data_IF_030769619158
#
_entry.id   IF_030769619158
#
_cell.length_a   1.000
_cell.length_b   1.000
_cell.length_c   1.000
_cell.angle_alpha   90.00
_cell.angle_beta   90.00
_cell.angle_gamma   90.00
#
_symmetry.space_group_name_H-M   'P 1'
#
loop_
_entity.id
_entity.type
_entity.pdbx_description
1 polymer ?
#
# COMPACT_ATOMS: atom_id res chain seq x y z
N UNK A 1 -2.04 3.06 23.17
CA UNK A 1 -1.00 3.95 22.74
C UNK A 1 -1.14 3.82 21.03
N UNK A 2 -1.92 4.59 20.33
CA UNK A 2 -2.67 4.33 18.83
C UNK A 2 -2.45 5.05 18.28
N UNK A 3 -1.43 6.83 18.88
CA UNK A 3 -1.08 7.63 18.11
C UNK A 3 -0.44 7.79 16.93
N UNK A 4 0.89 6.87 17.03
CA UNK A 4 1.94 7.30 15.62
C UNK A 4 1.12 6.65 14.68
N UNK A 5 0.50 5.53 14.27
CA UNK A 5 0.45 5.01 13.26
C UNK A 5 -0.85 5.91 11.92
N UNK A 6 -2.07 6.51 12.20
CA UNK A 6 -2.65 7.22 11.62
C UNK A 6 -1.76 8.90 10.95
N UNK A 7 -1.05 9.18 12.23
CA UNK A 7 -0.05 10.30 11.66
C UNK A 7 1.32 9.92 10.70
N UNK A 8 1.80 8.50 11.35
CA UNK A 8 2.86 7.83 9.94
C UNK A 8 2.40 7.86 8.50
N UNK A 9 1.21 7.25 8.59
CA UNK A 9 0.71 6.80 7.29
C UNK A 9 0.20 8.57 6.67
N UNK A 10 -0.29 9.01 7.13
CA UNK A 10 -0.74 10.58 6.49
C UNK A 10 0.27 11.10 5.53
N UNK A 11 1.72 11.06 6.66
CA UNK A 11 2.83 11.98 6.61
C UNK A 11 3.57 11.46 5.86
N UNK A 12 3.85 9.79 5.23
CA UNK A 12 4.13 9.45 4.26
C UNK A 12 3.52 9.65 3.33
N UNK A 13 2.17 9.43 3.00
CA UNK A 13 1.52 9.84 1.93
C UNK A 13 1.27 11.30 1.76
N UNK A 14 1.88 12.27 2.48
CA UNK A 14 2.13 13.41 2.13
C UNK A 14 3.39 13.87 1.54
N UNK A 15 4.27 13.23 1.77
CA UNK A 15 5.83 12.84 1.61
C UNK A 15 5.72 12.36 -0.10
N UNK A 16 4.70 11.34 -0.33
CA UNK A 16 4.35 10.99 -1.67
C UNK A 16 3.70 12.01 -2.52
N UNK A 17 3.08 12.41 -2.49
CA UNK A 17 2.15 13.33 -3.34
C UNK A 17 2.96 14.46 -3.08
N UNK A 18 3.60 15.09 -2.37
CA UNK A 18 4.53 16.18 -2.28
C UNK A 18 5.88 16.00 -2.79
N UNK A 19 6.68 15.05 -2.89
CA UNK A 19 7.40 15.25 -3.89
C UNK A 19 7.09 14.94 -5.31
N UNK A 20 5.90 14.20 -5.58
CA UNK A 20 5.43 14.08 -6.98
C UNK A 20 4.78 15.36 -7.50
N UNK A 21 4.60 15.70 -6.56
CA UNK A 21 4.13 17.51 -7.27
C UNK A 21 5.07 17.97 -7.89
N UNK A 22 6.37 18.22 -6.90
CA UNK A 22 7.93 18.50 -6.71
C UNK A 22 8.64 18.53 -7.91
N UNK A 23 8.67 17.16 -8.28
CA UNK A 23 9.55 16.30 -9.27
C UNK A 23 8.76 15.72 -10.49
N UNK A 24 8.84 16.55 -11.42
CA UNK A 24 8.53 16.27 -12.76
C UNK A 24 9.06 15.46 -13.52
N UNK A 25 9.60 14.56 -13.00
CA UNK A 25 10.94 13.57 -14.10
C UNK A 25 10.25 12.42 -14.09
N UNK A 26 10.43 11.80 -15.32
CA UNK A 26 10.46 10.04 -15.74
C UNK A 26 10.46 9.60 -14.41
N UNK A 27 11.25 9.72 -13.48
CA UNK A 27 11.85 8.37 -12.35
C UNK A 27 11.18 8.99 -11.32
N UNK A 28 10.44 9.75 -10.80
CA UNK A 28 9.38 10.59 -10.07
C UNK A 28 8.65 9.58 -9.31
N UNK A 29 8.41 8.80 -10.22
CA UNK A 29 7.14 7.84 -9.28
C UNK A 29 7.67 6.68 -8.36
N UNK A 30 8.82 6.28 -8.81
CA UNK A 30 9.89 5.43 -7.93
C UNK A 30 10.27 5.51 -6.99
N UNK A 31 11.37 6.97 -6.79
CA UNK A 31 11.80 8.11 -6.11
C UNK A 31 10.81 8.35 -4.75
N UNK A 32 9.52 8.60 -5.56
CA UNK A 32 8.72 9.17 -4.46
C UNK A 32 8.43 8.07 -3.33
N UNK A 33 8.04 6.81 -4.36
CA UNK A 33 7.68 5.60 -3.60
C UNK A 33 8.59 5.46 -2.70
N UNK A 34 10.28 5.36 -3.06
CA UNK A 34 11.05 4.45 -2.01
C UNK A 34 10.80 5.63 -0.86
N UNK A 35 11.18 7.01 -0.79
CA UNK A 35 11.33 7.97 -0.45
C UNK A 35 9.81 8.15 0.92
N UNK A 36 8.91 7.54 0.42
CA UNK A 36 7.99 7.72 1.36
C UNK A 36 7.60 6.23 1.83
N UNK A 37 8.21 5.34 1.59
CA UNK A 37 8.17 4.17 2.13
C UNK A 37 9.63 3.97 3.15
N UNK A 38 10.42 5.01 2.88
CA UNK A 38 11.43 5.05 4.30
C UNK A 38 11.17 5.92 4.89
N UNK A 39 10.32 6.71 4.55
CA UNK A 39 9.68 7.88 5.67
C UNK A 39 8.89 7.49 6.35
N UNK A 40 7.89 6.42 6.10
CA UNK A 40 6.68 5.01 6.59
C UNK A 40 7.97 4.80 7.42
N UNK A 41 8.77 3.78 7.31
CA UNK A 41 9.37 2.86 7.91
C UNK A 41 10.33 3.68 9.50
N UNK A 42 10.55 4.98 9.18
CA UNK A 42 11.67 5.74 10.41
C UNK A 42 10.32 6.65 10.87
N UNK A 43 9.04 6.92 10.68
CA UNK A 43 8.51 7.14 11.38
C UNK A 43 7.48 6.41 12.03
N UNK A 44 7.17 5.25 11.64
CA UNK A 44 6.76 4.25 12.84
C UNK A 44 7.59 3.56 13.50
N UNK A 45 8.26 4.51 15.21
CA UNK A 45 9.15 4.56 15.53
C UNK A 45 8.76 3.70 16.24
N UNK A 46 7.46 3.10 16.56
CA UNK A 46 7.37 2.78 18.03
C UNK A 46 6.04 1.47 17.98
N UNK A 47 6.40 0.67 17.38
CA UNK A 47 5.75 -0.66 17.56
C UNK A 47 6.96 -1.30 18.31
N UNK A 48 7.74 -1.06 18.49
CA UNK A 48 8.88 -1.62 19.35
C UNK A 48 8.99 -0.59 20.77
N UNK A 49 8.54 -0.48 21.64
CA UNK A 49 8.66 0.26 23.15
C UNK A 49 10.05 -0.60 24.13
N UNK A 50 11.13 -0.49 22.64
CA UNK A 50 12.27 -1.11 23.44
C UNK A 50 13.22 0.44 22.69
N UNK A 51 14.14 0.96 24.26
CA UNK A 51 15.29 1.76 23.71
C UNK A 51 16.16 1.06 22.67
N UNK A 52 16.02 0.24 21.79
CA UNK A 52 16.64 0.67 20.77
C UNK A 52 15.88 0.28 19.27
N UNK A 53 16.50 1.60 18.65
CA UNK A 53 15.90 1.81 17.60
C UNK A 53 16.31 0.80 16.62
N UNK A 54 16.41 -0.40 16.80
CA UNK A 54 17.54 -1.44 15.45
C UNK A 54 16.83 -2.65 15.69
N UNK A 55 15.44 -3.10 16.65
CA UNK A 55 15.23 -4.57 17.25
C UNK A 55 13.93 -5.04 15.86
N UNK A 56 14.37 -5.61 14.52
CA UNK A 56 13.46 -6.20 13.97
C UNK A 56 13.20 -7.65 14.42
N UNK A 57 13.86 -7.95 15.39
CA UNK A 57 13.83 -9.70 15.83
C UNK A 57 14.62 -10.29 14.48
N UNK A 58 15.00 -9.94 13.30
CA UNK A 58 16.05 -10.46 12.85
C UNK A 58 17.28 -11.09 12.96
N UNK A 59 17.89 -11.18 14.54
CA UNK A 59 19.09 -11.67 14.74
C UNK A 59 19.43 -13.07 15.18
N UNK A 60 19.65 -13.48 14.66
CA UNK A 60 20.01 -15.28 14.35
C UNK A 60 19.61 -15.98 15.78
N UNK A 61 19.91 -15.39 16.68
CA UNK A 61 20.28 -16.12 17.98
C UNK A 61 19.03 -15.97 19.15
N UNK A 62 18.06 -15.20 18.89
CA UNK A 62 17.04 -14.25 20.08
C UNK A 62 15.74 -15.39 19.73
N UNK A 63 15.46 -15.71 20.63
CA UNK A 63 13.71 -16.69 20.84
C UNK A 63 12.75 -15.70 19.81
N UNK A 64 12.13 -16.21 18.62
CA UNK A 64 11.17 -15.15 18.10
C UNK A 64 10.27 -15.60 19.09
N UNK A 65 9.45 -14.15 19.93
CA UNK A 65 8.30 -14.00 20.52
C UNK A 65 6.95 -13.83 19.67
N UNK A 66 5.92 -14.65 20.48
CA UNK A 66 4.58 -13.63 19.54
C UNK A 66 4.59 -12.74 19.30
N UNK A 67 5.23 -11.71 20.79
CA UNK A 67 5.16 -10.01 20.38
C UNK A 67 5.81 -9.44 19.04
N UNK A 68 6.85 -10.22 18.80
CA UNK A 68 7.77 -9.42 17.86
C UNK A 68 7.37 -10.20 16.47
N UNK A 69 6.22 -11.29 16.34
CA UNK A 69 5.65 -11.67 15.32
C UNK A 69 4.59 -10.77 15.12
N UNK A 70 3.66 -10.12 16.29
CA UNK A 70 2.55 -9.02 16.16
C UNK A 70 3.40 -7.65 15.54
N UNK A 71 4.93 -7.37 16.25
CA UNK A 71 5.17 -6.19 15.70
C UNK A 71 5.24 -6.26 14.17
N UNK A 72 5.74 -7.07 13.42
CA UNK A 72 6.24 -7.32 11.94
C UNK A 72 4.75 -8.04 10.91
N UNK A 73 3.78 -8.13 11.54
CA UNK A 73 2.49 -8.03 11.15
C UNK A 73 1.84 -7.08 11.05
N UNK A 74 1.81 -6.03 12.33
CA UNK A 74 1.54 -4.75 12.03
C UNK A 74 2.52 -3.44 11.06
N UNK A 75 3.50 -4.25 10.97
CA UNK A 75 4.43 -3.65 10.21
C UNK A 75 4.17 -3.73 8.06
N UNK A 76 3.90 -4.97 7.98
CA UNK A 76 3.93 -5.64 6.56
C UNK A 76 2.03 -5.09 6.38
N UNK A 77 1.66 -5.05 7.53
CA UNK A 77 0.09 -4.68 7.15
C UNK A 77 -0.02 -3.10 6.99
N UNK A 78 0.42 -2.40 7.46
CA UNK A 78 0.84 -0.75 7.62
C UNK A 78 1.45 -0.45 6.69
N UNK A 79 2.20 -1.03 6.01
CA UNK A 79 3.27 -0.86 4.69
C UNK A 79 2.33 -1.10 3.32
N UNK A 80 1.19 -2.21 3.51
CA UNK A 80 0.65 -2.77 2.35
C UNK A 80 -0.18 -1.58 1.90
N UNK A 81 -0.77 -1.02 3.23
CA UNK A 81 -2.17 -0.42 3.37
C UNK A 81 -1.46 1.11 2.56
N UNK A 82 -0.13 1.53 2.75
CA UNK A 82 0.40 2.36 2.19
C UNK A 82 0.62 2.68 0.62
N UNK A 83 1.31 1.30 0.04
CA UNK A 83 1.95 0.94 -1.40
C UNK A 83 0.64 0.80 -1.64
N UNK A 84 -0.67 0.67 -1.41
CA UNK A 84 -2.45 0.49 -1.27
C UNK A 84 -2.86 1.77 -2.49
N UNK A 85 -2.60 2.68 -1.36
CA UNK A 85 -2.72 4.09 -1.37
C UNK A 85 -1.99 4.86 -2.64
N UNK A 86 -0.91 4.64 -2.52
CA UNK A 86 0.17 5.16 -3.76
C UNK A 86 -0.09 4.47 -5.10
N UNK A 87 -0.70 3.34 -4.78
CA UNK A 87 -0.58 2.50 -6.33
C UNK A 87 -2.43 3.20 -7.02
N UNK A 88 -3.37 3.08 -5.49
CA UNK A 88 -4.55 4.07 -6.60
C UNK A 88 -4.48 5.60 -6.55
N UNK A 89 -3.46 6.36 -6.27
CA UNK A 89 -3.33 7.58 -6.70
C UNK A 89 -2.74 7.57 -8.20
N UNK A 90 -2.09 6.84 -8.24
CA UNK A 90 -1.16 6.57 -9.35
C UNK A 90 -1.60 5.90 -10.41
N UNK A 91 -2.94 5.07 -10.52
CA UNK A 91 -4.25 4.84 -11.43
C UNK A 91 -4.88 5.84 -11.79
N UNK A 92 -5.49 6.25 -10.95
CA UNK A 92 -5.87 8.37 -10.48
C UNK A 92 -5.14 9.05 -12.07
N UNK A 93 -3.94 8.91 -11.87
CA UNK A 93 -3.00 10.47 -12.52
C UNK A 93 -2.77 9.76 -13.91
N UNK A 94 -3.06 8.17 -14.23
CA UNK A 94 -2.72 7.58 -15.33
C UNK A 94 -4.21 7.48 -16.30
N UNK A 95 -4.88 7.76 -15.34
CA UNK A 95 -6.56 7.15 -15.79
C UNK A 95 -6.89 9.26 -16.52
N UNK A 96 -6.65 10.14 -15.52
CA UNK A 96 -6.40 11.38 -16.53
C UNK A 96 -5.67 11.76 -17.57
N UNK A 97 -4.71 11.21 -17.46
CA UNK A 97 -3.68 11.54 -18.65
C UNK A 97 -4.15 10.94 -19.36
N UNK A 98 -4.78 9.61 -19.83
CA UNK A 98 -5.43 9.12 -20.68
C UNK A 98 -6.86 9.76 -21.50
N UNK A 99 -7.58 10.43 -20.39
CA UNK A 99 -8.55 10.65 -20.88
C UNK A 99 -8.42 12.16 -21.54
N UNK A 100 -7.18 13.00 -20.95
CA UNK A 100 -6.63 14.37 -21.50
C UNK A 100 -6.54 13.70 -22.61
N UNK A 101 -5.07 13.32 -23.38
CA UNK A 101 -5.00 12.85 -24.24
C UNK A 101 -6.05 12.28 -25.49
N UNK A 102 -6.59 11.65 -24.89
CA UNK A 102 -8.45 11.47 -26.15
C UNK A 102 -9.14 12.19 -26.10
N UNK A 103 -8.93 13.26 -25.43
CA UNK A 103 -9.36 14.79 -25.32
C UNK A 103 -9.59 15.70 -26.53
N UNK A 104 -7.99 15.73 -27.05
CA UNK A 104 -6.51 16.27 -27.54
C UNK A 104 -6.45 17.53 -26.86
N UNK A 105 -7.09 17.79 -25.81
CA UNK A 105 -6.67 18.66 -24.51
C UNK A 105 -4.75 18.67 -24.13
N UNK A 106 -3.68 19.00 -25.14
CA UNK A 106 -2.85 18.38 -24.69
C UNK A 106 -2.15 20.28 -23.91
N UNK A 107 -3.31 20.15 -22.44
CA UNK A 107 -2.47 20.88 -21.56
C UNK A 107 -0.70 20.34 -21.30
N UNK A 108 0.33 21.12 -21.66
CA UNK A 108 2.06 21.12 -21.77
C UNK A 108 2.54 20.76 -20.45
N UNK A 109 1.63 20.52 -19.90
CA UNK A 109 2.64 20.26 -17.78
C UNK A 109 2.86 19.13 -17.82
N UNK A 110 2.48 17.69 -18.44
CA UNK A 110 2.56 16.38 -17.99
C UNK A 110 3.88 15.97 -19.15
N UNK A 111 5.32 15.99 -18.83
CA UNK A 111 6.06 14.94 -19.51
C UNK A 111 5.94 13.62 -19.74
N UNK A 112 5.29 12.75 -18.77
CA UNK A 112 5.69 11.74 -18.67
C UNK A 112 4.59 11.08 -19.27
N UNK A 113 5.32 10.35 -20.01
CA UNK A 113 4.48 9.55 -20.89
C UNK A 113 3.57 8.17 -20.31
N UNK A 114 2.39 8.06 -21.53
CA UNK A 114 1.78 6.98 -20.60
C UNK A 114 2.09 5.68 -20.49
N UNK A 115 2.68 5.24 -21.01
CA UNK A 115 3.26 4.29 -21.35
C UNK A 115 4.58 3.64 -20.05
N UNK A 116 5.08 4.91 -19.54
CA UNK A 116 5.72 4.81 -18.31
C UNK A 116 5.16 4.86 -16.74
N UNK A 117 3.53 5.25 -17.05
CA UNK A 117 2.68 5.42 -16.01
C UNK A 117 2.50 4.18 -15.73
N UNK A 118 2.23 3.77 -17.02
CA UNK A 118 1.38 2.16 -16.91
C UNK A 118 2.27 1.17 -16.28
N UNK A 119 3.60 1.44 -16.77
CA UNK A 119 4.88 0.34 -15.91
C UNK A 119 4.63 0.37 -14.54
N UNK A 120 4.74 2.07 -14.51
CA UNK A 120 4.75 1.82 -12.51
C UNK A 120 3.75 1.44 -11.97
N UNK A 121 2.57 1.96 -12.29
CA UNK A 121 1.01 1.26 -11.65
C UNK A 121 1.34 -0.36 -11.78
N UNK A 122 1.54 -0.67 -12.96
CA UNK A 122 2.07 -2.12 -12.79
C UNK A 122 2.79 -2.85 -11.71
N UNK A 123 4.00 -2.50 -11.44
CA UNK A 123 5.12 -2.37 -10.54
C UNK A 123 4.47 -2.01 -9.04
N UNK A 124 3.76 -1.07 -8.70
CA UNK A 124 2.97 -1.08 -7.71
C UNK A 124 1.71 -1.64 -7.12
N UNK A 125 0.90 -1.86 -8.30
CA UNK A 125 0.32 -3.00 -7.68
C UNK A 125 0.74 -4.44 -7.57
N UNK A 126 1.31 -4.78 -8.37
CA UNK A 126 2.72 -6.20 -7.61
C UNK A 126 3.11 -6.21 -6.45
N UNK A 127 3.61 -4.66 -6.40
CA UNK A 127 4.26 -5.07 -4.73
C UNK A 127 3.35 -4.83 -3.78
N UNK A 128 2.27 -4.11 -3.89
CA UNK A 128 1.16 -4.44 -2.69
C UNK A 128 0.60 -5.71 -2.56
N UNK A 129 0.64 -6.23 -3.79
CA UNK A 129 -0.24 -7.80 -3.67
C UNK A 129 1.24 -8.42 -3.04
N UNK A 130 1.79 -8.64 -2.95
CA UNK A 130 2.94 -9.51 -2.65
C UNK A 130 2.94 -9.02 -0.73
N UNK A 131 2.50 -7.18 -0.37
CA UNK A 131 2.14 -6.91 0.58
C UNK A 131 1.44 -7.43 1.61
N UNK A 132 0.31 -7.28 0.64
CA UNK A 132 -0.83 -7.73 1.38
C UNK A 132 -1.06 -9.08 1.77
N UNK A 133 0.27 -9.98 0.57
CA UNK A 133 0.12 -11.81 1.12
C UNK A 133 0.93 -12.42 2.16
N UNK A 134 1.85 -11.06 2.18
CA UNK A 134 2.82 -11.63 3.47
C UNK A 134 2.16 -10.62 5.01
N UNK A 135 1.35 -9.91 5.09
CA UNK A 135 0.43 -9.57 5.57
C UNK A 135 -1.10 -10.54 6.35
N UNK A 136 -1.24 -11.12 5.22
CA UNK A 136 -2.52 -12.06 5.58
C UNK A 136 -1.57 -13.03 5.79
N UNK A 137 -0.36 -13.86 5.54
CA UNK A 137 0.20 -15.43 6.10
C UNK A 137 0.69 -14.54 7.42
N UNK A 138 1.72 -13.60 7.58
CA UNK A 138 1.65 -13.23 8.96
C UNK A 138 0.53 -12.89 10.18
N UNK A 139 -0.92 -12.92 9.74
CA UNK A 139 -1.42 -12.68 10.23
C UNK A 139 -2.61 -14.05 10.86
N UNK A 140 -2.51 -14.98 9.84
CA UNK A 140 -2.60 -16.25 10.26
C UNK A 140 -1.44 -17.17 11.66
N UNK A 141 -0.67 -16.42 11.24
CA UNK A 141 0.34 -17.09 12.23
C UNK A 141 0.49 -15.80 13.68
N UNK A 142 -0.78 -15.54 14.27
CA UNK A 142 -0.81 -14.32 15.61
C UNK A 142 -1.85 -15.87 15.82
N UNK A 143 -1.49 -16.06 17.65
CA UNK A 143 -2.54 -17.22 18.02
C UNK A 143 -3.57 -15.77 18.81
N UNK A 144 -4.33 -15.91 18.62
CA UNK A 144 -5.85 -14.77 19.28
C UNK A 144 -6.67 -15.41 19.49
N UNK A 145 -6.93 -15.48 21.23
CA UNK A 145 -7.67 -16.23 21.64
C UNK A 145 -9.18 -15.49 21.89
N UNK A 146 -9.34 -14.18 20.93
CA UNK A 146 -10.65 -13.04 20.56
C UNK A 146 -10.86 -14.06 19.39
N UNK A 147 -11.71 -14.68 19.25
CA UNK A 147 -12.25 -15.04 18.21
C UNK A 147 -13.30 -14.54 16.95
N UNK A 148 -14.03 -13.73 17.68
CA UNK A 148 -15.56 -13.13 16.62
C UNK A 148 -14.80 -12.02 15.52
N UNK A 149 -14.36 -10.85 16.29
CA UNK A 149 -14.06 -9.68 15.69
C UNK A 149 -12.65 -10.03 14.39
N UNK A 150 -12.11 -11.04 15.09
CA UNK A 150 -10.77 -11.05 13.95
C UNK A 150 -11.33 -11.91 12.79
N UNK A 151 -12.28 -13.04 13.02
CA UNK A 151 -12.82 -13.16 11.65
C UNK A 151 -13.22 -12.44 10.24
N UNK A 152 -13.58 -11.60 11.02
CA UNK A 152 -14.82 -9.91 10.23
C UNK A 152 -12.97 -9.48 9.64
N UNK A 153 -12.27 -9.22 10.41
CA UNK A 153 -11.13 -9.00 9.55
C UNK A 153 -10.50 -9.19 8.13
N UNK A 154 -10.27 -11.17 9.00
CA UNK A 154 -9.90 -11.66 7.98
C UNK A 154 -10.36 -11.95 6.47
N UNK A 155 -11.80 -12.12 7.15
CA UNK A 155 -12.77 -11.81 5.58
C UNK A 155 -12.82 -10.99 4.85
N UNK A 156 -12.81 -9.60 5.77
CA UNK A 156 -12.41 -8.36 4.65
C UNK A 156 -11.16 -8.22 4.27
N UNK A 157 -10.40 -8.48 4.91
CA UNK A 157 -8.89 -8.43 3.84
C UNK A 157 -8.72 -9.32 3.27
N UNK A 158 -8.88 -10.95 3.23
CA UNK A 158 -9.31 -11.33 1.88
C UNK A 158 -9.94 -11.11 0.66
N UNK A 159 -10.91 -10.47 0.96
CA UNK A 159 -11.78 -10.10 0.05
C UNK A 159 -10.61 -8.55 -0.54
N UNK A 160 -10.19 -7.94 0.15
CA UNK A 160 -9.66 -7.13 -0.44
C UNK A 160 -8.66 -7.55 -1.65
N UNK A 161 -7.88 -8.72 -0.98
CA UNK A 161 -6.70 -9.16 -1.76
C UNK A 161 -7.24 -10.35 -2.53
N UNK A 162 -8.16 -10.42 -2.60
CA UNK A 162 -8.99 -11.23 -3.92
C UNK A 162 -9.50 -10.05 -4.95
N UNK A 163 -9.83 -9.61 -4.65
CA UNK A 163 -10.04 -7.73 -5.82
C UNK A 163 -9.44 -7.42 -6.15
N UNK A 164 -8.46 -6.99 -5.07
CA UNK A 164 -6.51 -6.22 -5.69
C UNK A 164 -6.02 -7.87 -6.77
N UNK A 165 -5.86 -8.58 -6.53
CA UNK A 165 -5.64 -9.85 -7.34
C UNK A 165 -6.25 -9.82 -8.84
N UNK A 166 -7.63 -10.02 -8.68
CA UNK A 166 -8.16 -9.41 -10.03
C UNK A 166 -8.09 -8.27 -11.08
N UNK A 167 -7.40 -7.11 -10.16
CA UNK A 167 -6.89 -5.89 -10.78
C UNK A 167 -5.47 -6.27 -11.19
N UNK A 168 -4.86 -6.83 -10.48
CA UNK A 168 -3.36 -7.67 -11.29
C UNK A 168 -3.74 -8.30 -12.49
N UNK A 169 -4.21 -9.00 -12.44
CA UNK A 169 -4.56 -10.43 -13.90
C UNK A 169 -4.97 -9.39 -14.58
N UNK A 170 -6.13 -8.65 -14.30
CA UNK A 170 -6.69 -7.99 -15.35
C UNK A 170 -6.06 -6.75 -16.05
N UNK A 171 -4.88 -6.06 -15.13
CA UNK A 171 -4.06 -5.34 -16.06
C UNK A 171 -2.69 -6.23 -16.66
N UNK A 172 -2.91 -7.58 -16.83
CA UNK A 172 -1.56 -8.28 -17.28
C UNK A 172 -2.13 -8.62 -18.62
N UNK A 173 -3.16 -9.46 -18.42
CA UNK A 173 -3.34 -9.97 -19.82
C UNK A 173 -5.07 -9.78 -20.54
N UNK A 174 -5.50 -8.59 -19.63
CA UNK A 174 -6.48 -7.65 -20.52
C UNK A 174 -6.04 -6.55 -20.50
N UNK A 175 -5.93 -5.64 -22.35
CA UNK A 175 -5.56 -4.58 -22.78
C UNK A 175 -6.63 -3.31 -22.21
N UNK A 176 -6.70 -3.41 -21.13
CA UNK A 176 -8.04 -2.57 -20.21
C UNK A 176 -8.17 -1.36 -20.63
N UNK A 177 -9.67 -1.36 -20.68
CA UNK A 177 -10.22 0.16 -19.98
C UNK A 177 -10.28 0.66 -18.59
N UNK A 178 -9.29 1.34 -18.73
CA UNK A 178 -8.80 2.20 -17.33
C UNK A 178 -9.58 2.26 -16.44
N UNK A 179 -10.86 2.93 -16.51
CA UNK A 179 -12.52 2.76 -15.73
C UNK A 179 -12.66 1.44 -14.98
N UNK A 180 -11.83 0.08 -14.98
CA UNK A 180 -12.22 -1.33 -14.42
C UNK A 180 -11.15 -1.13 -13.08
N UNK A 181 -10.03 -0.64 -13.68
CA UNK A 181 -8.74 -0.62 -12.34
C UNK A 181 -9.24 0.19 -11.91
N UNK A 182 -9.46 1.55 -11.32
CA UNK A 182 -9.72 2.49 -10.49
C UNK A 182 -10.77 1.94 -10.01
N UNK A 183 -12.13 1.49 -10.16
CA UNK A 183 -12.96 0.56 -9.22
C UNK A 183 -12.44 -0.53 -9.13
N UNK A 184 -11.89 -1.64 -9.23
CA UNK A 184 -11.63 -2.54 -8.37
C UNK A 184 -10.32 -2.33 -7.32
N UNK A 185 -9.74 -1.33 -7.77
CA UNK A 185 -8.78 -0.90 -6.76
C UNK A 185 -9.19 0.12 -5.38
N UNK A 186 -10.70 1.11 -6.21
CA UNK A 186 -11.05 1.54 -4.89
C UNK A 186 -11.97 0.62 -4.13
N UNK A 187 -12.67 -0.60 -4.82
CA UNK A 187 -13.42 -1.62 -3.87
C UNK A 187 -12.22 -1.65 -2.72
N UNK A 188 -10.92 -2.82 -3.24
CA UNK A 188 -10.25 -3.38 -2.16
C UNK A 188 -9.59 -2.44 -0.81
N UNK A 189 -9.80 -0.60 -1.36
CA UNK A 189 -9.34 0.18 0.10
C UNK A 189 -10.50 0.22 0.83
N UNK A 190 -11.81 -0.22 0.27
CA UNK A 190 -13.16 0.06 0.95
C UNK A 190 -12.69 -1.08 1.68
N UNK A 191 -12.74 -2.44 1.48
CA UNK A 191 -12.22 -3.77 1.97
C UNK A 191 -11.66 -2.99 3.54
N UNK A 192 -10.46 -3.07 3.06
CA UNK A 192 -9.13 -3.19 3.86
C UNK A 192 -9.49 -1.44 4.71
N UNK A 193 -10.36 -0.37 4.61
CA UNK A 193 -10.44 0.33 6.10
C UNK A 193 -11.40 -0.17 6.50
N UNK A 194 -12.73 -1.11 6.21
CA UNK A 194 -13.61 -1.86 7.05
C UNK A 194 -12.77 -2.63 7.59
N UNK A 195 -11.87 -3.46 7.26
CA UNK A 195 -11.25 -4.48 7.82
C UNK A 195 -10.58 -3.67 9.30
N UNK A 196 -9.76 -2.32 9.00
CA UNK A 196 -9.12 -1.76 9.94
C UNK A 196 -10.00 -0.66 10.99
N UNK A 197 -10.89 -0.81 10.53
CA UNK A 197 -12.11 0.07 11.74
C UNK A 197 -12.32 -1.23 12.67
N UNK A 198 -13.32 -2.48 12.12
CA UNK A 198 -13.48 -3.22 12.65
C UNK A 198 -13.77 -3.89 14.39
N UNK A 199 -12.42 -3.15 14.88
CA UNK A 199 -11.87 -3.37 15.97
C UNK A 199 -11.49 -1.86 16.55
N UNK A 200 -12.33 -0.73 16.53
CA UNK A 200 -12.31 0.53 16.89
C UNK A 200 -13.62 0.51 17.85
#
# INVERSE_FOLDING_TARGET
>A
MIEPFPLALLLSVLVFVGLRFIIRLKSSTLISATLSILAFSFLLPDVAGSNNVYYWGLIPNENFNQLDALRLHIFFSSLAILVLTMSFLEIILLTRKIRLTKSLNTSTSDHIPIETRYKTVFWLIGLTLVLLSIGLASGFMLDLNNVDYLIVKIVFTVMAWITYMTTFIRMRYFNLQTKFIVRYSFLSIIFIMIAFFVNI
#
